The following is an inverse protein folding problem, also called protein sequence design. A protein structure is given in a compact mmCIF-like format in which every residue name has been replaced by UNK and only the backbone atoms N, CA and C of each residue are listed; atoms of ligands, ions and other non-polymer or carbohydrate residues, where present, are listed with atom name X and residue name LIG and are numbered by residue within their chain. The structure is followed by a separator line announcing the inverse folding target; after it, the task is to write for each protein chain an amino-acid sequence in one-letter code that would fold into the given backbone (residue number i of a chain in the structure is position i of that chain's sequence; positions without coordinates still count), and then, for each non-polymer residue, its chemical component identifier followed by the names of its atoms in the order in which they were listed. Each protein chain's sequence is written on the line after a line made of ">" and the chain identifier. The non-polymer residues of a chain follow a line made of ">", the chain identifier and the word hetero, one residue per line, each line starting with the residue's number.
data_IF_048078704988
#
_entry.id   IF_048078704988
#
_cell.length_a   1.000
_cell.length_b   1.000
_cell.length_c   1.000
_cell.angle_alpha   90.00
_cell.angle_beta   90.00
_cell.angle_gamma   90.00
#
_symmetry.space_group_name_H-M   'P 1'
#
loop_
_entity.id
_entity.type
_entity.pdbx_description
1 polymer ?
#
# COMPACT_ATOMS: atom_id res chain seq x y z
N UNK A 1 9.68 -6.63 -22.09
CA UNK A 1 9.08 -6.53 -20.72
C UNK A 1 10.12 -5.30 -19.93
N UNK A 2 9.47 -4.14 -19.20
CA UNK A 2 10.15 -3.01 -18.56
C UNK A 2 9.81 -3.58 -17.37
N UNK A 3 11.17 -3.71 -16.95
CA UNK A 3 11.43 -4.11 -15.67
C UNK A 3 11.50 -2.68 -14.86
N UNK A 4 10.94 -2.81 -13.75
CA UNK A 4 10.78 -1.49 -12.84
C UNK A 4 12.15 -1.89 -12.24
N UNK A 5 13.06 -0.23 -11.69
CA UNK A 5 14.33 -0.23 -11.21
C UNK A 5 13.91 -0.82 -9.55
N UNK A 6 14.74 -1.33 -9.29
CA UNK A 6 14.54 -1.55 -7.54
C UNK A 6 14.38 -0.42 -6.77
N UNK A 7 13.29 -0.55 -5.86
CA UNK A 7 13.16 0.90 -5.03
C UNK A 7 14.68 0.81 -4.12
N UNK A 8 14.97 2.31 -4.07
CA UNK A 8 16.18 2.27 -3.15
C UNK A 8 15.50 2.28 -1.94
N UNK A 9 16.41 2.26 -0.62
CA UNK A 9 16.23 2.50 0.33
C UNK A 9 16.24 3.43 0.73
N UNK A 10 16.76 4.38 0.31
CA UNK A 10 16.09 5.84 0.54
C UNK A 10 14.93 6.69 0.35
N UNK A 11 14.15 6.02 -1.13
CA UNK A 11 13.24 6.34 -1.69
C UNK A 11 12.30 6.05 -0.77
N UNK A 12 12.28 4.21 -0.52
CA UNK A 12 11.38 4.02 0.77
C UNK A 12 11.38 4.87 2.11
N UNK A 13 12.13 5.51 2.96
CA UNK A 13 12.94 6.33 3.56
C UNK A 13 11.89 7.36 3.42
N UNK A 14 11.35 7.78 2.17
CA UNK A 14 10.83 8.93 1.79
C UNK A 14 9.50 8.78 1.69
N UNK A 15 9.02 7.72 1.39
CA UNK A 15 7.82 7.59 1.64
C UNK A 15 7.41 6.99 3.15
N UNK A 16 8.11 6.31 3.80
CA UNK A 16 8.11 6.31 5.34
C UNK A 16 7.45 7.69 5.90
N UNK A 17 8.78 8.66 5.51
CA UNK A 17 8.48 9.97 6.15
C UNK A 17 7.03 10.86 6.06
N UNK A 18 6.93 10.89 4.70
CA UNK A 18 5.29 10.93 3.97
C UNK A 18 4.76 10.23 4.52
N UNK A 19 4.22 8.71 4.99
CA UNK A 19 3.63 8.56 5.77
C UNK A 19 3.22 8.89 7.23
N UNK A 20 4.55 8.89 8.05
CA UNK A 20 5.02 9.18 9.42
C UNK A 20 4.53 10.93 10.00
N UNK A 21 2.84 11.04 9.88
CA UNK A 21 3.11 12.55 9.99
C UNK A 21 2.84 12.76 11.29
N UNK A 22 3.74 13.68 11.67
CA UNK A 22 4.33 14.14 12.90
C UNK A 22 6.13 13.39 13.57
N UNK A 23 6.32 12.85 12.83
CA UNK A 23 7.84 12.22 12.98
C UNK A 23 7.91 11.44 13.96
N UNK A 24 6.78 10.42 14.34
CA UNK A 24 7.00 9.73 15.23
C UNK A 24 7.81 8.64 15.14
N UNK A 25 8.47 8.65 13.98
CA UNK A 25 9.84 7.09 13.82
C UNK A 25 8.41 5.96 13.66
N UNK A 26 7.45 5.86 13.98
CA UNK A 26 6.23 4.09 13.37
C UNK A 26 5.20 4.89 13.18
N UNK A 27 4.35 3.90 12.27
CA UNK A 27 3.33 4.48 11.62
C UNK A 27 2.34 4.13 12.36
N UNK A 28 0.99 4.42 12.96
CA UNK A 28 0.39 4.00 13.92
C UNK A 28 -1.12 4.14 12.25
N UNK A 29 -2.28 3.71 12.99
CA UNK A 29 -3.70 3.21 12.75
C UNK A 29 -4.24 4.95 11.55
N UNK A 30 -3.79 5.90 12.29
CA UNK A 30 -4.11 7.13 12.09
C UNK A 30 -3.39 7.76 10.89
N UNK A 31 -2.30 7.40 10.87
CA UNK A 31 -1.09 7.85 9.91
C UNK A 31 -1.91 6.63 8.47
N UNK A 32 -2.49 5.17 8.58
CA UNK A 32 -2.82 3.98 7.27
C UNK A 32 -4.23 4.70 6.86
N UNK A 33 -5.24 5.41 8.19
CA UNK A 33 -6.62 6.06 7.31
C UNK A 33 -6.27 7.24 7.21
N UNK A 34 -5.23 7.54 7.51
CA UNK A 34 -4.96 9.06 6.26
C UNK A 34 -4.52 8.70 5.11
N UNK A 35 -3.47 7.82 4.83
CA UNK A 35 -2.92 7.12 3.55
C UNK A 35 -4.19 6.86 2.92
N UNK A 36 -5.23 5.67 3.53
CA UNK A 36 -6.25 5.01 2.69
C UNK A 36 -7.21 6.13 1.94
N UNK A 37 -7.22 7.11 2.58
CA UNK A 37 -8.18 8.45 2.36
C UNK A 37 -7.74 9.24 1.44
N UNK A 38 -6.29 9.53 0.94
CA UNK A 38 -5.77 10.28 0.20
C UNK A 38 -5.73 9.65 -0.99
N UNK A 39 -5.53 7.92 -1.14
CA UNK A 39 -5.23 7.26 -2.40
C UNK A 39 -7.68 6.57 -2.91
N UNK A 40 -7.94 6.52 -1.78
CA UNK A 40 -9.41 6.45 -2.04
C UNK A 40 -10.58 7.04 -1.31
N UNK A 41 -10.45 8.43 -1.54
CA UNK A 41 -11.03 9.39 -1.08
C UNK A 41 -12.80 9.37 -0.85
N UNK A 42 -13.22 8.07 -1.67
CA UNK A 42 -14.57 7.60 -1.79
C UNK A 42 -14.84 6.54 -0.39
N UNK A 43 -13.80 5.99 0.06
CA UNK A 43 -13.37 5.17 0.90
C UNK A 43 -13.09 5.71 1.83
N UNK A 44 -13.46 4.99 3.29
CA UNK A 44 -12.92 5.49 4.53
C UNK A 44 -12.31 4.27 5.17
N UNK A 45 -11.13 3.86 5.54
CA UNK A 45 -10.79 2.96 6.57
C UNK A 45 -10.54 2.49 7.99
N UNK A 46 -12.02 2.09 7.87
CA UNK A 46 -12.58 1.75 9.56
C UNK A 46 -10.98 1.62 10.14
N UNK A 47 -11.52 1.87 12.02
CA UNK A 47 -10.46 1.86 12.57
C UNK A 47 -9.89 0.19 12.90
N UNK A 48 -10.84 -0.83 13.04
CA UNK A 48 -10.69 -1.89 13.20
C UNK A 48 -9.88 -2.46 11.86
N UNK A 49 -10.49 -2.10 10.45
CA UNK A 49 -9.30 -2.83 9.29
C UNK A 49 -7.97 -1.95 9.74
N UNK A 50 -7.95 -0.63 9.85
CA UNK A 50 -6.53 -0.40 10.09
C UNK A 50 -5.98 -1.02 10.90
N UNK A 51 -6.39 -1.30 11.93
CA UNK A 51 -5.25 -1.85 13.38
C UNK A 51 -5.21 -3.67 12.66
N UNK A 52 -6.23 -3.69 11.97
CA UNK A 52 -5.85 -5.44 11.16
C UNK A 52 -4.81 -5.15 10.43
N UNK A 53 -4.61 -4.38 9.28
CA UNK A 53 -3.70 -4.16 8.28
C UNK A 53 -2.68 -3.83 8.87
N UNK A 54 -2.41 -2.76 10.19
CA UNK A 54 -1.37 -2.72 10.72
C UNK A 54 -0.33 -3.63 11.47
N UNK A 55 -1.42 -4.76 12.49
CA UNK A 55 -0.60 -5.86 12.39
C UNK A 55 -0.36 -6.65 11.50
N UNK A 56 -0.80 -6.85 10.58
CA UNK A 56 -0.63 -7.91 9.27
C UNK A 56 0.48 -7.24 8.76
N UNK A 57 0.77 -6.04 8.57
CA UNK A 57 2.35 -5.58 8.26
C UNK A 57 3.49 -6.11 9.05
N UNK A 58 3.08 -5.51 10.37
CA UNK A 58 4.15 -5.63 11.65
C UNK A 58 3.99 -7.07 11.27
N UNK A 59 3.70 -7.94 11.46
CA UNK A 59 3.87 -9.49 11.46
C UNK A 59 4.62 -10.11 9.99
N UNK A 60 4.08 -9.31 9.14
CA UNK A 60 4.53 -9.85 7.81
C UNK A 60 6.00 -9.14 7.75
N UNK A 61 6.44 -8.34 7.92
CA UNK A 61 7.85 -7.46 8.10
C UNK A 61 8.39 -8.52 8.84
N UNK A 62 7.97 -8.57 10.33
CA UNK A 62 9.00 -9.30 11.06
C UNK A 62 9.09 -10.87 10.83
N UNK A 63 8.19 -11.65 10.19
CA UNK A 63 8.16 -13.14 9.17
C UNK A 63 9.14 -13.08 8.19
N UNK A 64 9.73 -11.96 7.47
CA UNK A 64 10.49 -11.66 6.40
C UNK A 64 11.59 -11.75 7.04
N UNK A 65 12.17 -11.17 8.16
CA UNK A 65 13.39 -11.43 8.83
C UNK A 65 13.63 -13.18 9.69
N UNK A 66 12.66 -14.04 10.19
CA UNK A 66 12.87 -14.91 10.43
C UNK A 66 12.59 -16.13 9.23
N UNK A 67 12.01 -16.09 7.94
CA UNK A 67 12.74 -16.42 6.51
C UNK A 67 14.04 -16.50 5.75
N UNK A 68 14.97 -15.51 6.56
CA UNK A 68 16.33 -15.28 6.01
C UNK A 68 17.42 -15.65 6.71
N UNK A 69 16.93 -16.21 8.15
CA UNK A 69 18.15 -16.91 8.86
C UNK A 69 17.95 -15.85 10.50
N UNK A 70 17.44 -16.60 11.07
CA UNK A 70 18.17 -16.84 12.70
C UNK A 70 17.01 -18.06 13.30
N UNK A 71 17.49 -19.27 12.70
CA UNK A 71 17.24 -20.44 14.02
C UNK A 71 17.89 -19.89 15.36
N UNK A 72 17.19 -19.39 16.58
CA UNK A 72 18.24 -19.46 17.33
C UNK A 72 18.75 -21.25 17.58
N UNK A 73 20.06 -21.60 17.25
CA UNK A 73 20.54 -23.05 17.41
C UNK A 73 20.36 -23.24 19.39
N UNK A 74 18.79 -23.51 19.47
CA UNK A 74 18.90 -24.27 20.80
C UNK A 74 19.86 -25.18 21.11
N UNK A 75 20.70 -24.68 22.41
CA UNK A 75 21.97 -26.21 22.40
C UNK A 75 21.01 -27.84 22.96
N UNK A 76 21.69 -28.22 22.44
CA UNK A 76 21.31 -29.90 22.80
C UNK A 76 21.21 -30.09 23.66
N UNK A 77 20.23 -30.32 24.70
CA UNK A 77 19.81 -31.27 25.66
C UNK A 77 18.56 -32.60 25.51
N UNK A 78 19.01 -33.81 25.42
CA UNK A 78 18.36 -34.87 25.49
C UNK A 78 17.09 -35.10 25.85
N UNK A 79 15.83 -35.60 25.16
CA UNK A 79 14.92 -36.90 25.40
C UNK A 79 13.91 -36.57 26.53
N UNK A 80 12.58 -36.01 25.66
CA UNK A 80 11.52 -37.32 25.50
C UNK A 80 10.26 -37.30 25.04
N UNK A 81 9.85 -38.20 24.57
CA UNK A 81 8.21 -38.44 24.21
C UNK A 81 7.43 -37.62 23.98
N UNK A 82 6.66 -38.19 23.04
CA UNK A 82 5.17 -37.30 22.40
C UNK A 82 4.24 -37.79 23.55
N UNK A 83 3.42 -36.60 23.54
CA UNK A 83 2.08 -36.56 23.81
C UNK A 83 1.08 -35.82 23.55
N UNK A 84 0.09 -35.39 22.99
CA UNK A 84 -1.18 -34.49 22.74
C UNK A 84 -1.84 -34.95 23.71
N UNK A 85 -1.63 -34.51 24.58
CA UNK A 85 -3.28 -33.95 25.52
C UNK A 85 -2.91 -33.38 26.80
N UNK A 86 -4.19 -32.48 27.01
CA UNK A 86 -4.45 -31.70 28.37
C UNK A 86 -4.20 -30.16 28.33
N UNK A 87 -4.91 -29.56 27.71
CA UNK A 87 -5.60 -28.36 28.54
C UNK A 87 -4.98 -28.00 30.35
N UNK A 88 -4.57 -26.93 30.49
CA UNK A 88 -4.72 -26.69 31.59
C UNK A 88 -5.40 -25.21 32.25
N UNK A 89 -6.39 -25.52 32.92
CA UNK A 89 -7.61 -24.61 33.61
C UNK A 89 -6.75 -23.33 34.03
N UNK A 90 -7.54 -21.93 33.86
CA UNK A 90 -7.06 -20.83 34.84
C UNK A 90 -6.21 -20.99 35.72
N UNK A 91 -5.75 -20.09 36.33
CA UNK A 91 -5.22 -19.49 37.27
C UNK A 91 -5.69 -18.53 37.13
N UNK A 92 -6.62 -17.65 38.47
CA UNK A 92 -6.69 -16.24 38.47
C UNK A 92 -5.36 -15.35 39.01
N UNK A 93 -4.62 -14.54 38.18
CA UNK A 93 -3.86 -13.05 38.63
C UNK A 93 -4.44 -11.88 37.88
N UNK A 94 -5.05 -11.03 38.90
CA UNK A 94 -5.87 -9.74 38.82
C UNK A 94 -4.62 -8.52 39.10
N UNK A 95 -4.11 -7.93 37.68
CA UNK A 95 -3.06 -7.31 37.69
C UNK A 95 -2.38 -6.55 36.63
N UNK A 96 -2.90 -6.71 35.64
CA UNK A 96 -2.25 -5.77 34.28
C UNK A 96 -3.16 -5.70 33.14
N UNK A 97 -4.28 -4.98 33.13
CA UNK A 97 -4.69 -4.21 31.80
C UNK A 97 -3.43 -3.29 31.13
N UNK A 98 -2.51 -4.29 30.86
CA UNK A 98 -1.71 -3.96 30.00
C UNK A 98 -2.28 -3.26 28.64
N UNK A 99 -2.54 -2.22 28.77
CA UNK A 99 -3.14 -1.02 27.51
C UNK A 99 -3.19 -1.71 26.23
N UNK A 100 -4.47 -2.19 25.24
CA UNK A 100 -4.09 -2.62 24.11
C UNK A 100 -3.00 -2.08 23.11
N UNK A 101 -2.05 -1.83 23.33
CA UNK A 101 -0.93 -0.92 22.54
C UNK A 101 -1.37 -1.34 21.08
N UNK A 102 -2.14 -0.55 20.45
CA UNK A 102 -2.06 -0.57 18.71
C UNK A 102 -1.20 -0.60 18.43
N UNK A 103 -0.49 -2.14 17.32
CA UNK A 103 0.75 -2.30 16.75
C UNK A 103 1.24 -1.00 16.40
N UNK A 104 2.51 -0.38 16.25
CA UNK A 104 3.00 0.45 15.53
C UNK A 104 4.37 -0.12 14.43
N UNK A 105 4.05 0.75 13.43
CA UNK A 105 4.98 0.18 12.02
C UNK A 105 6.45 0.79 11.95
N UNK A 106 7.41 0.25 12.67
CA UNK A 106 8.49 0.93 12.28
C UNK A 106 8.95 1.21 10.84
N UNK A 107 10.04 1.79 10.40
CA UNK A 107 10.75 2.01 9.68
C UNK A 107 11.50 0.65 8.89
N UNK A 108 12.11 0.26 9.52
CA UNK A 108 12.39 -1.52 9.01
C UNK A 108 11.21 -2.50 8.70
N UNK A 109 11.03 -2.74 9.82
CA UNK A 109 9.50 -3.46 9.84
C UNK A 109 8.94 -3.06 8.25
N UNK A 110 8.49 -1.54 8.24
CA UNK A 110 8.13 -1.05 6.95
C UNK A 110 8.67 -1.96 5.91
N UNK A 111 9.91 -1.34 5.95
CA UNK A 111 10.97 -1.55 4.69
C UNK A 111 10.98 -3.34 4.03
N UNK A 112 11.01 -4.13 5.25
CA UNK A 112 10.82 -5.45 4.82
C UNK A 112 8.83 -5.79 4.55
N UNK A 113 8.54 -5.22 5.06
CA UNK A 113 6.77 -5.50 4.85
C UNK A 113 6.50 -4.85 3.13
N UNK A 114 7.01 -4.22 2.47
CA UNK A 114 6.99 -3.48 1.27
C UNK A 114 7.50 -4.72 0.34
N UNK A 115 9.00 -4.94 0.78
CA UNK A 115 10.38 -5.97 -0.23
C UNK A 115 8.97 -7.26 -0.12
N UNK A 116 8.37 -7.68 1.45
CA UNK A 116 7.67 -9.30 0.86
C UNK A 116 6.58 -8.74 0.19
N UNK A 117 5.44 -7.91 -0.07
CA UNK A 117 5.13 -7.22 -0.81
C UNK A 117 5.41 -7.33 -2.45
N UNK A 118 6.52 -6.91 -2.62
CA UNK A 118 7.10 -6.34 -4.02
C UNK A 118 7.26 -8.19 -4.44
N UNK A 119 7.65 -8.81 -3.41
CA UNK A 119 8.45 -10.05 -3.83
C UNK A 119 6.77 -11.33 -3.98
N UNK A 120 5.81 -10.96 -3.36
CA UNK A 120 5.10 -11.42 -3.36
C UNK A 120 3.61 -11.51 -4.61
N UNK A 121 3.66 -10.61 -5.01
CA UNK A 121 2.23 -9.55 -6.07
C UNK A 121 3.40 -9.29 -7.28
N UNK A 122 2.25 -9.87 -8.13
CA UNK A 122 2.81 -9.21 -10.06
C UNK A 122 3.00 -8.10 -10.04
N UNK A 123 4.27 -7.21 -10.63
CA UNK A 123 3.99 -5.40 -10.52
C UNK A 123 3.11 -5.45 -11.35
N UNK A 124 2.71 -5.77 -12.78
CA UNK A 124 1.51 -5.54 -13.35
C UNK A 124 0.46 -5.17 -12.01
N UNK A 125 0.42 -6.74 -11.54
CA UNK A 125 -1.16 -5.93 -10.47
C UNK A 125 -0.80 -5.02 -9.36
N UNK A 126 0.04 -4.65 -9.00
CA UNK A 126 0.62 -3.38 -8.06
C UNK A 126 0.26 -2.45 -8.65
N UNK A 127 0.62 -2.28 -10.16
CA UNK A 127 0.35 -0.94 -11.17
C UNK A 127 -0.90 -0.47 -11.27
N UNK A 128 -1.63 -1.93 -11.36
CA UNK A 128 -3.07 -1.51 -11.69
C UNK A 128 -3.98 -1.50 -10.92
N UNK A 129 -3.80 -1.85 -9.75
CA UNK A 129 -4.01 -1.36 -8.16
C UNK A 129 -4.47 0.07 -7.86
N UNK A 130 -2.51 0.64 -8.27
CA UNK A 130 -2.77 2.05 -7.91
C UNK A 130 -3.27 2.84 -9.30
N UNK A 131 -2.96 2.70 -10.37
CA UNK A 131 -4.08 3.18 -11.16
C UNK A 131 -5.30 3.47 -11.72
N UNK A 132 -6.25 1.82 -10.56
CA UNK A 132 -7.14 2.07 -10.78
C UNK A 132 -7.75 2.45 -9.54
N UNK A 133 -6.95 3.00 -8.62
CA UNK A 133 -7.22 4.36 -7.33
C UNK A 133 -7.27 5.42 -7.23
N UNK A 134 -6.45 5.55 -8.65
CA UNK A 134 -6.13 7.42 -8.88
C UNK A 134 -6.69 7.52 -10.37
N UNK A 135 -6.92 6.56 -11.14
CA UNK A 135 -8.13 7.15 -12.52
C UNK A 135 -9.55 7.45 -12.34
N UNK A 136 -9.61 8.06 -13.10
CA UNK A 136 -11.32 8.67 -13.32
C UNK A 136 -12.18 7.93 -14.81
N UNK A 137 -13.35 8.07 -15.09
CA UNK A 137 -13.93 7.04 -16.58
C UNK A 137 -13.10 8.73 -17.52
N UNK A 138 -13.21 7.96 -18.31
CA UNK A 138 -12.68 8.84 -19.57
C UNK A 138 -14.13 9.43 -20.63
N UNK A 139 -14.21 10.51 -19.99
CA UNK A 139 -15.35 11.64 -20.70
C UNK A 139 -15.71 11.55 -21.76
N UNK A 140 -14.37 11.18 -23.16
CA UNK A 140 -14.60 11.20 -24.25
C UNK A 140 -15.11 10.23 -24.88
N UNK A 141 -15.58 8.63 -24.48
CA UNK A 141 -16.42 8.32 -25.00
C UNK A 141 -18.05 8.33 -24.45
N UNK A 142 -18.39 9.14 -24.06
CA UNK A 142 -19.78 9.09 -23.90
C UNK A 142 -20.73 10.30 -25.16
N UNK A 143 -19.90 10.53 -26.09
CA UNK A 143 -20.79 11.73 -27.17
C UNK A 143 -21.33 10.43 -27.83
N UNK A 144 -21.11 8.93 -27.74
CA UNK A 144 -21.75 7.88 -29.01
C UNK A 144 -23.29 7.56 -28.25
N UNK A 145 -23.98 7.38 -27.28
CA UNK A 145 -25.39 6.71 -27.05
C UNK A 145 -26.40 7.85 -26.93
N UNK A 146 -26.81 7.44 -28.18
CA UNK A 146 -28.20 7.88 -28.83
C UNK A 146 -29.44 7.64 -27.18
N UNK A 147 -30.62 7.96 -27.24
CA UNK A 147 -31.55 7.58 -26.18
C UNK A 147 -32.25 6.18 -26.03
N UNK A 148 -31.59 5.10 -25.85
CA UNK A 148 -32.20 3.58 -25.85
C UNK A 148 -31.68 2.61 -25.14
N UNK A 149 -32.44 2.85 -23.88
CA UNK A 149 -32.66 1.11 -23.29
C UNK A 149 -31.72 1.43 -21.93
N UNK A 150 -31.90 1.78 -20.84
CA UNK A 150 -31.11 1.49 -19.71
C UNK A 150 -31.67 -0.10 -18.83
N UNK A 151 -30.79 -1.09 -19.16
CA UNK A 151 -30.89 -1.89 -19.06
C UNK A 151 -29.99 -3.20 -18.69
N UNK A 152 -28.74 -2.71 -19.07
CA UNK A 152 -27.31 -3.45 -18.74
C UNK A 152 -26.30 -3.29 -18.02
N UNK A 153 -26.44 -3.73 -17.04
CA UNK A 153 -24.93 -4.56 -16.07
C UNK A 153 -23.84 -3.65 -16.12
N UNK A 154 -23.70 -2.94 -14.99
CA UNK A 154 -22.39 -2.56 -14.32
C UNK A 154 -21.31 -3.20 -14.05
N UNK A 155 -20.86 -4.07 -15.05
CA UNK A 155 -19.60 -4.77 -15.00
C UNK A 155 -18.29 -4.19 -16.52
N UNK A 156 -18.90 -3.64 -17.03
CA UNK A 156 -17.52 -3.07 -18.19
C UNK A 156 -17.06 -1.58 -17.65
N UNK A 157 -16.65 -1.20 -16.72
CA UNK A 157 -16.26 0.35 -16.31
C UNK A 157 -14.65 0.08 -16.10
N UNK A 158 -13.63 -0.47 -16.22
CA UNK A 158 -12.71 -0.37 -15.90
C UNK A 158 -11.67 -0.50 -16.58
N UNK A 159 -12.48 -0.70 -18.27
CA UNK A 159 -11.71 -0.75 -19.28
C UNK A 159 -11.28 0.86 -19.92
N UNK A 160 -11.77 1.76 -19.46
CA UNK A 160 -11.64 2.95 -20.29
C UNK A 160 -11.41 4.08 -18.88
N UNK A 161 -10.53 3.76 -18.62
CA UNK A 161 -10.58 4.71 -17.36
C UNK A 161 -8.97 5.40 -17.51
N UNK A 162 -8.88 6.67 -17.12
CA UNK A 162 -7.77 7.59 -17.32
C UNK A 162 -6.96 8.15 -16.23
N UNK A 163 -6.18 8.23 -16.19
CA UNK A 163 -5.29 8.93 -14.84
C UNK A 163 -5.25 10.69 -15.36
N UNK A 164 -5.15 11.86 -15.18
CA UNK A 164 -4.87 12.92 -15.33
C UNK A 164 -3.85 13.51 -14.90
N UNK A 165 -3.51 14.39 -15.82
CA UNK A 165 -2.35 15.75 -14.60
C UNK A 165 -2.69 15.86 -13.47
N UNK A 166 -3.79 16.57 -13.60
CA UNK A 166 -3.92 17.50 -12.28
C UNK A 166 -4.39 16.61 -11.31
N UNK A 167 -4.78 15.06 -11.63
CA UNK A 167 -4.59 13.66 -10.34
C UNK A 167 -3.39 13.73 -9.78
N UNK A 168 -2.35 13.59 -10.82
CA UNK A 168 -0.45 12.82 -10.38
C UNK A 168 -0.45 14.43 -9.32
N UNK A 169 -0.75 15.64 -9.81
CA UNK A 169 -0.07 16.60 -9.34
C UNK A 169 -1.04 16.95 -7.87
N UNK A 170 -2.47 16.52 -7.75
CA UNK A 170 -3.14 16.91 -6.41
C UNK A 170 -2.62 15.55 -5.49
N UNK A 171 -2.26 14.21 -5.76
CA UNK A 171 -2.04 12.90 -5.19
C UNK A 171 -0.81 13.71 -4.48
N UNK A 172 0.16 14.01 -5.19
CA UNK A 172 1.69 14.54 -4.75
C UNK A 172 1.54 15.57 -3.78
N UNK A 173 0.43 16.89 -3.95
CA UNK A 173 0.11 17.02 -2.57
C UNK A 173 -0.14 17.03 -1.99
N UNK A 174 -1.44 16.00 -2.02
CA UNK A 174 -1.97 15.63 -0.67
C UNK A 174 -0.53 14.47 0.49
N UNK A 175 0.15 14.04 -0.70
CA UNK A 175 0.98 13.59 0.32
C UNK A 175 2.36 14.60 0.83
N UNK A 176 1.82 15.68 0.35
CA UNK A 176 2.87 17.04 1.23
C UNK A 176 4.38 16.74 0.61
N UNK A 177 4.08 16.59 -1.21
CA UNK A 177 5.55 16.69 -1.87
C UNK A 177 5.56 17.72 -2.44
N UNK A 178 6.81 18.51 -2.02
CA UNK A 178 6.75 20.05 -2.50
C UNK A 178 6.95 19.99 -4.12
N UNK A 179 6.17 20.20 -4.55
CA UNK A 179 6.36 20.71 -6.61
C UNK A 179 6.36 22.27 -6.77
N UNK A 180 7.91 21.71 -7.52
CA UNK A 180 8.44 23.04 -8.00
C UNK A 180 7.30 23.34 -9.39
N UNK A 181 7.68 24.34 -10.00
CA UNK A 181 7.24 24.89 -11.24
C UNK A 181 8.00 23.97 -11.94
N UNK A 182 9.28 23.88 -12.57
CA UNK A 182 9.82 23.04 -13.07
C UNK A 182 9.26 21.37 -13.28
N UNK A 183 9.10 20.74 -11.94
CA UNK A 183 8.80 19.37 -11.66
C UNK A 183 7.04 19.27 -12.25
N UNK A 184 6.12 20.14 -12.49
CA UNK A 184 5.14 20.19 -12.37
C UNK A 184 4.92 20.21 -14.27
N UNK A 185 5.56 21.20 -14.87
CA UNK A 185 6.06 21.30 -16.40
C UNK A 185 6.59 19.81 -16.82
N UNK A 186 7.42 19.50 -16.33
CA UNK A 186 7.93 18.05 -16.95
C UNK A 186 6.96 16.71 -16.49
N UNK A 187 6.37 17.10 -15.40
CA UNK A 187 5.02 16.37 -15.33
C UNK A 187 4.06 16.17 -16.88
N UNK A 188 3.91 17.41 -17.06
CA UNK A 188 3.06 18.21 -18.35
C UNK A 188 3.25 17.62 -19.26
N UNK A 189 4.82 18.16 -19.55
CA UNK A 189 5.59 17.66 -21.02
C UNK A 189 5.47 16.07 -21.09
N UNK A 190 5.70 14.97 -20.04
CA UNK A 190 5.26 13.71 -20.12
C UNK A 190 4.04 13.67 -20.39
N UNK A 191 2.78 13.63 -20.59
CA UNK A 191 1.75 13.63 -20.88
C UNK A 191 1.00 15.01 -21.23
N UNK A 192 1.23 15.24 -22.19
CA UNK A 192 1.10 16.03 -23.48
C UNK A 192 0.00 15.99 -23.70
N UNK A 193 -1.13 14.69 -24.39
CA UNK A 193 -2.98 15.01 -24.22
C UNK A 193 -2.80 15.25 -23.00
N UNK A 194 -2.50 15.59 -21.77
CA UNK A 194 -3.08 15.74 -20.75
C UNK A 194 -3.70 14.71 -19.07
N UNK A 195 -4.51 13.38 -20.11
CA UNK A 195 -4.76 12.20 -19.52
C UNK A 195 -3.57 10.83 -20.40
N UNK A 196 -3.07 9.94 -19.26
CA UNK A 196 -2.65 8.96 -19.56
C UNK A 196 -3.65 7.26 -19.74
N UNK A 197 -3.30 6.72 -20.09
CA UNK A 197 -4.24 4.88 -20.25
C UNK A 197 -3.61 4.35 -19.38
N UNK A 198 -3.83 3.04 -19.08
CA UNK A 198 -2.44 2.31 -18.09
C UNK A 198 -1.17 1.89 -18.69
N UNK A 199 -1.17 1.55 -19.60
CA UNK A 199 -0.09 1.56 -20.57
C UNK A 199 0.76 2.35 -20.42
N UNK A 200 0.64 3.55 -20.66
CA UNK A 200 1.14 5.09 -20.85
C UNK A 200 1.58 4.96 -19.13
N UNK A 201 0.88 4.87 -18.33
CA UNK A 201 1.09 5.12 -17.01
C UNK A 201 2.40 3.98 -16.78
N UNK A 202 1.99 2.96 -16.74
CA UNK A 202 2.98 1.82 -17.15
C UNK A 202 4.71 2.07 -17.56
N UNK A 203 4.44 2.82 -18.47
CA UNK A 203 5.87 3.38 -18.87
C UNK A 203 6.17 4.72 -18.30
N UNK A 204 5.27 5.75 -17.73
CA UNK A 204 5.63 6.63 -16.89
C UNK A 204 6.45 6.25 -16.22
N UNK A 205 6.00 5.11 -14.79
CA UNK A 205 6.52 4.66 -13.73
C UNK A 205 7.69 3.62 -14.07
N UNK A 206 7.92 3.11 -14.95
CA UNK A 206 8.83 2.24 -15.40
C UNK A 206 10.56 2.81 -15.42
N UNK A 207 10.22 4.01 -16.01
CA UNK A 207 11.46 4.66 -16.08
C UNK A 207 11.95 4.30 -17.53
N UNK A 208 11.73 5.00 -18.50
CA UNK A 208 13.06 5.14 -19.78
C UNK A 208 13.92 5.23 -19.14
#
# INVERSE_FOLDING_TARGET
>A
MTNLRPLKITELRDIFRTLDRGNKGALDCSDLQRAHSLLRPKEALGEEDAGYVLRHLVHVGASSFNSLGNSPAAPLGSKNTQSWSSLPVHDSDPGGHSSDAQPKLDITTFVDAVNHVLSTNSLEQLLRSTFNAISVPNANDQAGSGPGNQTARSTSSLSNRVVTVSQLLELARSFGLKLSKDSEIRIQARVPNGTVDFAEFVEMVAGT
#
